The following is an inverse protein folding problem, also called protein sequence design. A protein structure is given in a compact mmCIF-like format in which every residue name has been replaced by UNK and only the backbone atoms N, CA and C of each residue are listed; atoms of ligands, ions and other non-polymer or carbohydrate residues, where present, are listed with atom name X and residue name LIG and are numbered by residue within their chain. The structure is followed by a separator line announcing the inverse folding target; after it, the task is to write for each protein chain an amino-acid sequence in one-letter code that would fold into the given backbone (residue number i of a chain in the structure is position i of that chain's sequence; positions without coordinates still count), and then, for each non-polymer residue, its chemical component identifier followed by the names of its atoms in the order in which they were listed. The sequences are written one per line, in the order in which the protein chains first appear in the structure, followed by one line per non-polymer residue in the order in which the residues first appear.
data_IF_323692079733
#
_entry.id   IF_323692079733
#
_cell.length_a   1.000
_cell.length_b   1.000
_cell.length_c   1.000
_cell.angle_alpha   90.00
_cell.angle_beta   90.00
_cell.angle_gamma   90.00
#
_symmetry.space_group_name_H-M   'P 1'
#
loop_
_entity.id
_entity.type
_entity.pdbx_description
1 polymer ?
#
# COMPACT_ATOMS: atom_id res chain seq x y z
N UNK A 1 -19.34 -19.72 26.77
CA UNK A 1 -17.46 -20.24 26.63
C UNK A 1 -17.62 -19.47 25.05
N UNK A 2 -17.05 -18.54 25.39
CA UNK A 2 -17.10 -17.67 23.60
C UNK A 2 -15.72 -17.97 23.65
N UNK A 3 -15.40 -18.16 22.46
CA UNK A 3 -13.88 -18.40 21.92
C UNK A 3 -13.13 -16.55 21.44
N UNK A 4 -12.27 -16.72 21.64
CA UNK A 4 -11.00 -15.19 21.76
C UNK A 4 -11.21 -14.60 20.23
N UNK A 5 -12.01 -13.95 19.61
CA UNK A 5 -11.14 -13.40 18.41
C UNK A 5 -10.05 -13.33 17.86
N UNK A 6 -9.83 -14.14 16.63
CA UNK A 6 -8.36 -14.48 16.30
C UNK A 6 -7.81 -12.93 15.65
N UNK A 7 -6.56 -12.98 16.06
CA UNK A 7 -5.95 -11.47 16.13
C UNK A 7 -6.01 -11.73 14.10
N UNK A 8 -5.63 -10.21 13.76
CA UNK A 8 -5.51 -9.54 12.51
C UNK A 8 -3.99 -10.24 12.03
N UNK A 9 -4.32 -11.08 10.81
CA UNK A 9 -2.94 -11.12 10.13
C UNK A 9 -2.13 -9.76 9.21
N UNK A 10 -0.41 -10.10 9.98
CA UNK A 10 -0.04 -8.80 9.95
C UNK A 10 1.29 -9.10 8.43
N UNK A 11 1.45 -8.38 7.38
CA UNK A 11 2.04 -8.42 6.63
C UNK A 11 3.35 -8.82 6.71
N UNK A 12 4.67 -9.68 5.92
CA UNK A 12 5.58 -10.17 6.29
C UNK A 12 6.59 -9.18 5.43
N UNK A 13 7.49 -8.57 5.96
CA UNK A 13 8.15 -7.45 6.14
C UNK A 13 9.55 -8.38 5.15
N UNK A 14 9.95 -9.36 5.02
CA UNK A 14 10.93 -9.67 4.55
C UNK A 14 10.32 -10.26 3.11
N UNK A 15 9.24 -10.31 2.50
CA UNK A 15 8.65 -10.27 1.09
C UNK A 15 9.15 -8.92 0.56
N UNK A 16 8.14 -8.01 1.10
CA UNK A 16 9.16 -6.58 0.61
C UNK A 16 9.91 -6.20 0.34
N UNK A 17 11.33 -7.06 1.01
CA UNK A 17 12.67 -6.59 0.46
C UNK A 17 13.10 -7.62 -0.80
N UNK A 18 12.26 -9.05 -1.01
CA UNK A 18 12.89 -10.31 -2.10
C UNK A 18 12.01 -9.93 -3.38
N UNK A 19 11.18 -9.30 -3.27
CA UNK A 19 10.38 -9.59 -4.88
C UNK A 19 10.56 -8.65 -5.67
N UNK A 20 11.61 -8.55 -6.76
CA UNK A 20 11.93 -8.28 -8.13
C UNK A 20 10.74 -8.29 -8.84
N UNK A 21 9.91 -7.42 -9.46
CA UNK A 21 8.85 -7.59 -10.47
C UNK A 21 8.68 -9.18 -11.18
N UNK A 22 7.90 -9.81 -11.53
CA UNK A 22 8.30 -11.03 -12.22
C UNK A 22 8.10 -10.86 -13.45
N UNK A 23 9.46 -11.37 -13.93
CA UNK A 23 9.59 -11.05 -15.71
C UNK A 23 8.38 -11.84 -16.50
N UNK A 24 8.24 -11.02 -17.85
CA UNK A 24 6.80 -11.39 -18.60
C UNK A 24 7.11 -13.24 -18.65
N UNK A 25 5.84 -13.99 -18.61
CA UNK A 25 6.14 -15.38 -19.28
C UNK A 25 6.87 -15.62 -20.10
N UNK A 26 7.80 -16.77 -20.10
CA UNK A 26 8.58 -16.94 -20.96
C UNK A 26 7.56 -18.57 -21.93
N UNK A 27 8.09 -17.95 -23.37
CA UNK A 27 6.75 -18.99 -24.04
C UNK A 27 7.78 -19.77 -24.26
N UNK A 28 7.07 -21.37 -24.48
CA UNK A 28 7.25 -22.87 -24.04
C UNK A 28 8.62 -23.11 -24.87
N UNK A 29 8.99 -23.95 -24.26
CA UNK A 29 10.72 -24.64 -24.87
C UNK A 29 9.91 -25.83 -25.37
N UNK A 30 10.25 -26.05 -26.54
CA UNK A 30 10.21 -27.15 -27.70
C UNK A 30 10.62 -28.50 -27.04
N UNK A 31 10.36 -29.41 -27.07
CA UNK A 31 10.79 -30.49 -26.65
C UNK A 31 11.23 -31.24 -27.78
N UNK A 32 12.38 -31.98 -28.11
CA UNK A 32 13.11 -33.03 -29.22
C UNK A 32 12.87 -34.11 -28.64
N UNK A 33 12.04 -34.91 -28.91
CA UNK A 33 11.99 -36.20 -28.96
C UNK A 33 12.58 -36.76 -30.61
N UNK A 34 12.79 -37.68 -30.41
CA UNK A 34 13.62 -38.64 -31.73
C UNK A 34 15.33 -38.08 -32.25
N UNK A 35 15.90 -38.63 -31.78
CA UNK A 35 16.69 -39.89 -32.36
C UNK A 35 17.39 -40.94 -31.51
N UNK A 36 17.16 -42.23 -31.66
CA UNK A 36 18.44 -42.86 -30.98
C UNK A 36 18.09 -43.56 -32.62
N UNK A 37 19.85 -43.69 -33.03
CA UNK A 37 20.28 -45.29 -33.43
C UNK A 37 21.62 -44.49 -33.49
N UNK A 38 22.83 -45.77 -33.48
CA UNK A 38 23.72 -45.94 -34.08
C UNK A 38 25.10 -45.49 -33.15
N UNK A 39 25.59 -46.27 -32.50
CA UNK A 39 27.14 -47.01 -32.13
C UNK A 39 28.19 -46.14 -32.89
N UNK A 40 29.17 -45.87 -32.08
CA UNK A 40 30.74 -45.89 -32.42
C UNK A 40 31.48 -44.52 -31.45
N UNK A 41 31.81 -45.39 -30.78
CA UNK A 41 33.03 -45.50 -29.86
C UNK A 41 34.46 -44.29 -30.37
N UNK A 42 34.47 -43.08 -29.35
CA UNK A 42 35.92 -42.92 -28.87
C UNK A 42 35.89 -41.69 -27.91
N UNK A 43 36.92 -42.53 -26.95
CA UNK A 43 37.34 -41.33 -26.01
C UNK A 43 38.04 -40.39 -26.20
N UNK A 44 37.27 -39.35 -26.27
CA UNK A 44 38.14 -37.74 -26.23
C UNK A 44 38.05 -37.22 -24.96
N UNK A 45 38.81 -36.82 -23.79
CA UNK A 45 39.37 -36.17 -22.55
C UNK A 45 38.63 -34.70 -22.62
N UNK A 46 37.26 -34.46 -22.77
CA UNK A 46 36.70 -32.96 -22.60
C UNK A 46 37.19 -32.24 -21.63
N UNK A 47 37.97 -31.01 -21.06
CA UNK A 47 38.22 -30.64 -19.91
C UNK A 47 37.06 -29.88 -19.65
N UNK A 48 36.10 -30.07 -18.91
CA UNK A 48 35.40 -29.26 -18.33
C UNK A 48 35.33 -28.18 -17.63
N UNK A 49 35.53 -27.30 -18.84
CA UNK A 49 35.25 -25.85 -18.19
C UNK A 49 34.02 -25.18 -17.60
N UNK A 50 33.97 -25.24 -16.46
CA UNK A 50 32.61 -24.63 -15.69
C UNK A 50 32.54 -23.93 -16.02
N UNK A 51 31.94 -22.75 -17.11
CA UNK A 51 31.30 -21.32 -16.79
C UNK A 51 30.53 -21.53 -15.44
N UNK A 52 30.88 -20.60 -14.85
CA UNK A 52 30.69 -19.98 -13.60
C UNK A 52 29.67 -18.63 -13.73
N UNK A 53 27.97 -19.51 -14.47
CA UNK A 53 27.32 -18.73 -14.30
C UNK A 53 26.90 -17.42 -13.39
N UNK A 54 27.63 -16.57 -13.25
CA UNK A 54 27.22 -15.69 -12.12
C UNK A 54 25.85 -15.35 -12.27
N UNK A 55 24.31 -15.35 -11.99
CA UNK A 55 23.45 -14.90 -11.70
C UNK A 55 23.71 -13.37 -10.86
N UNK A 56 23.46 -12.42 -11.56
CA UNK A 56 23.50 -10.87 -10.75
C UNK A 56 22.23 -11.22 -9.55
N UNK A 57 23.17 -11.41 -8.62
CA UNK A 57 22.52 -11.13 -7.26
C UNK A 57 21.20 -9.36 -7.37
N UNK A 58 20.36 -9.54 -7.56
CA UNK A 58 19.63 -8.42 -7.64
C UNK A 58 19.97 -7.70 -6.52
N UNK A 59 20.60 -6.34 -6.32
CA UNK A 59 21.28 -5.77 -5.19
C UNK A 59 20.16 -5.29 -4.99
N UNK A 60 19.74 -5.73 -3.47
CA UNK A 60 18.84 -5.08 -2.83
C UNK A 60 19.16 -3.09 -2.78
N UNK A 61 18.66 -2.29 -2.67
CA UNK A 61 18.88 -1.03 -3.01
C UNK A 61 19.38 -0.57 -1.27
N UNK A 62 20.64 -0.08 -1.24
CA UNK A 62 21.03 0.28 0.17
C UNK A 62 20.56 1.86 0.73
N UNK A 63 20.90 2.14 1.59
CA UNK A 63 20.56 3.58 2.17
C UNK A 63 21.39 4.48 1.06
N UNK A 64 22.56 4.49 0.93
CA UNK A 64 23.40 4.97 -0.03
C UNK A 64 22.85 5.66 -1.79
N UNK A 65 21.69 4.46 -2.07
CA UNK A 65 21.25 4.83 -3.10
C UNK A 65 20.22 5.76 -3.25
N UNK A 66 19.51 5.91 -2.28
CA UNK A 66 18.73 7.27 -1.71
C UNK A 66 18.99 8.70 -1.29
N UNK A 67 18.09 9.15 -1.92
CA UNK A 67 18.82 10.95 -2.03
C UNK A 67 18.28 11.32 -1.05
N UNK A 68 17.19 11.11 -0.85
CA UNK A 68 15.79 12.31 0.45
C UNK A 68 15.26 12.87 -0.63
N UNK A 69 13.88 13.53 -0.07
CA UNK A 69 12.94 14.29 -0.71
C UNK A 69 13.85 15.56 -1.29
N UNK A 70 14.50 16.03 -0.33
CA UNK A 70 14.93 17.26 -0.44
C UNK A 70 15.70 17.71 -1.61
N UNK A 71 16.46 16.25 -1.96
CA UNK A 71 17.13 16.80 -2.97
C UNK A 71 16.53 16.74 -4.44
N UNK A 72 15.26 16.16 -4.52
CA UNK A 72 14.05 16.97 -5.45
C UNK A 72 13.68 18.43 -5.70
N UNK A 73 13.67 18.77 -4.77
CA UNK A 73 12.96 19.89 -4.62
C UNK A 73 13.77 21.28 -5.52
N UNK A 74 14.79 21.18 -5.79
CA UNK A 74 15.70 21.91 -7.03
C UNK A 74 15.13 22.29 -7.98
N UNK A 75 14.53 20.87 -8.60
CA UNK A 75 14.36 20.61 -10.07
C UNK A 75 12.39 20.59 -10.20
N UNK A 76 12.38 20.16 -9.17
CA UNK A 76 10.73 19.39 -8.73
C UNK A 76 9.91 20.13 -7.92
N UNK A 77 10.25 21.45 -7.82
CA UNK A 77 9.91 22.47 -6.60
C UNK A 77 7.93 22.10 -6.23
N UNK A 78 7.72 22.31 -7.75
CA UNK A 78 5.94 22.64 -7.60
C UNK A 78 5.60 21.23 -6.94
N UNK A 79 6.02 20.15 -7.37
CA UNK A 79 5.55 18.52 -6.93
C UNK A 79 6.49 18.32 -5.68
N UNK A 80 7.67 18.55 -5.13
CA UNK A 80 7.79 18.58 -3.74
C UNK A 80 6.81 19.45 -2.85
N UNK A 81 6.51 20.54 -3.08
CA UNK A 81 5.76 21.78 -1.73
C UNK A 81 4.35 21.17 -2.58
N UNK A 82 3.66 20.00 -3.04
CA UNK A 82 2.52 19.45 -2.92
C UNK A 82 2.09 18.34 -1.69
N UNK A 83 3.35 17.68 -2.36
CA UNK A 83 3.39 16.58 -2.05
C UNK A 83 3.69 16.63 -0.63
N UNK A 84 4.95 17.75 -0.11
CA UNK A 84 5.24 17.89 1.26
C UNK A 84 3.89 18.35 2.19
N UNK A 85 2.66 18.75 1.72
CA UNK A 85 1.76 18.71 3.01
C UNK A 85 0.20 17.84 2.45
N UNK A 86 1.18 16.82 2.18
CA UNK A 86 0.04 15.00 1.37
C UNK A 86 0.00 14.41 2.77
N UNK A 87 -1.32 13.54 3.36
CA UNK A 87 -1.13 12.55 4.38
C UNK A 87 0.08 11.62 3.91
N UNK A 88 0.62 11.21 3.27
CA UNK A 88 1.50 10.57 2.89
C UNK A 88 2.90 10.60 3.77
N UNK A 89 3.21 12.24 3.43
CA UNK A 89 4.44 12.98 3.84
C UNK A 89 4.58 12.76 5.27
N UNK A 90 3.50 12.84 6.25
CA UNK A 90 2.89 13.31 7.39
C UNK A 90 2.55 11.77 7.68
N UNK A 91 2.68 10.64 7.28
CA UNK A 91 2.29 8.84 7.35
C UNK A 91 3.26 9.09 8.98
N UNK A 92 4.13 9.48 9.18
CA UNK A 92 5.03 8.86 10.32
C UNK A 92 6.05 10.29 10.40
N UNK A 93 6.07 10.41 11.71
CA UNK A 93 6.41 12.08 12.30
C UNK A 93 6.84 11.95 13.63
N UNK A 94 8.07 12.60 14.26
CA UNK A 94 8.08 12.23 15.30
C UNK A 94 6.93 12.78 16.16
N UNK A 95 6.74 12.17 17.76
CA UNK A 95 5.49 12.93 18.34
C UNK A 95 5.90 14.38 18.64
N UNK A 96 5.08 15.31 19.19
CA UNK A 96 4.63 16.26 19.77
C UNK A 96 4.04 16.60 20.19
N UNK A 97 3.78 17.67 21.51
CA UNK A 97 3.25 17.89 22.37
C UNK A 97 1.64 18.87 22.14
N UNK A 98 0.34 18.03 22.26
CA UNK A 98 0.12 17.30 23.53
C UNK A 98 0.54 15.88 22.92
N UNK A 99 0.93 15.23 21.81
CA UNK A 99 0.77 13.58 21.45
C UNK A 99 1.52 13.33 22.50
N UNK A 100 1.33 12.08 23.17
CA UNK A 100 2.10 11.60 23.92
C UNK A 100 3.14 10.16 22.76
N UNK A 101 4.50 9.62 23.31
CA UNK A 101 4.87 8.49 22.30
C UNK A 101 6.50 9.60 21.94
N UNK A 102 7.10 8.29 21.28
CA UNK A 102 8.46 9.22 20.77
C UNK A 102 7.85 9.10 18.92
N UNK A 103 7.02 8.30 18.89
CA UNK A 103 6.33 8.57 17.07
C UNK A 103 5.12 8.53 16.95
N UNK A 104 4.67 9.46 16.11
CA UNK A 104 3.06 9.04 15.72
C UNK A 104 2.93 8.79 14.11
N UNK A 105 2.20 7.79 14.27
CA UNK A 105 1.48 7.00 13.00
C UNK A 105 0.30 7.57 12.56
N UNK A 106 0.16 7.82 11.29
CA UNK A 106 -0.67 8.48 10.82
C UNK A 106 -0.82 10.13 10.63
N UNK A 107 -1.45 10.75 9.39
CA UNK A 107 -1.37 12.31 9.55
C UNK A 107 -2.84 12.59 9.65
N UNK A 108 -3.31 12.20 11.16
CA UNK A 108 -4.74 12.71 11.62
C UNK A 108 -5.76 12.87 10.64
N UNK A 109 -6.05 12.46 9.45
CA UNK A 109 -7.00 12.41 8.41
C UNK A 109 -8.39 11.52 9.33
N UNK A 110 -7.78 10.52 10.07
CA UNK A 110 -8.81 9.74 10.83
C UNK A 110 -8.14 9.45 11.87
N UNK A 111 -6.84 9.12 12.28
CA UNK A 111 -6.14 8.90 13.61
C UNK A 111 -4.90 9.22 13.60
N UNK A 112 -4.27 9.43 14.43
CA UNK A 112 -2.95 9.28 15.13
C UNK A 112 -2.70 7.98 16.07
N UNK A 113 -2.01 7.41 15.69
CA UNK A 113 -1.56 6.12 16.98
C UNK A 113 -0.20 6.84 17.47
N UNK A 114 0.09 6.83 18.67
CA UNK A 114 1.38 7.11 19.58
C UNK A 114 2.28 5.78 19.23
N UNK A 115 3.21 5.63 19.69
CA UNK A 115 4.15 4.38 19.66
C UNK A 115 5.40 5.24 20.64
N UNK A 116 5.94 4.35 21.91
CA UNK A 116 6.98 4.65 22.25
C UNK A 116 7.95 3.92 22.47
N UNK A 117 9.31 4.19 22.28
CA UNK A 117 10.17 3.19 22.53
C UNK A 117 10.37 2.82 23.81
N UNK A 118 9.82 1.79 24.18
CA UNK A 118 10.39 1.06 26.16
C UNK A 118 11.53 0.55 26.85
N UNK A 119 12.24 0.39 25.47
CA UNK A 119 13.60 -0.89 25.76
C UNK A 119 14.63 -0.38 24.65
N UNK A 120 15.94 -1.22 24.44
CA UNK A 120 16.51 -1.12 23.48
C UNK A 120 15.98 -1.71 22.14
N UNK A 121 15.46 -2.93 22.52
CA UNK A 121 14.63 -3.35 21.24
C UNK A 121 12.97 -3.54 21.22
N UNK A 122 12.87 -2.54 21.95
CA UNK A 122 11.63 -2.89 22.58
C UNK A 122 10.34 -1.21 21.80
N UNK A 123 9.12 -1.69 21.54
CA UNK A 123 8.31 -0.52 21.26
C UNK A 123 6.59 -0.79 21.69
N UNK A 124 6.32 0.27 22.46
CA UNK A 124 4.85 -0.07 22.30
C UNK A 124 4.06 0.77 21.50
N UNK A 125 3.11 0.28 21.02
CA UNK A 125 2.13 1.09 20.55
C UNK A 125 1.14 1.42 21.48
N UNK A 126 0.85 2.47 22.23
CA UNK A 126 -0.41 3.18 22.86
C UNK A 126 -1.22 2.61 22.84
N UNK A 127 -1.87 2.27 24.05
CA UNK A 127 -3.57 2.01 24.19
C UNK A 127 -4.16 3.11 23.85
N UNK A 128 -3.68 4.61 23.72
CA UNK A 128 -4.85 5.01 23.37
C UNK A 128 -4.33 5.57 21.88
N UNK A 129 -4.97 6.15 21.15
CA UNK A 129 -5.04 6.84 19.29
C UNK A 129 -5.69 7.88 19.68
N UNK A 130 -5.20 9.09 19.25
CA UNK A 130 -6.17 10.25 18.80
C UNK A 130 -6.79 10.22 17.76
N UNK A 131 -7.91 10.46 17.78
CA UNK A 131 -8.92 10.03 16.63
C UNK A 131 -10.02 11.16 16.14
N UNK A 132 -10.13 11.81 14.67
CA UNK A 132 -10.48 13.17 14.24
C UNK A 132 -11.73 12.93 14.81
N UNK A 133 -12.38 11.86 14.75
CA UNK A 133 -14.04 11.83 14.98
C UNK A 133 -14.47 12.16 16.36
N UNK A 134 -13.75 12.17 17.29
CA UNK A 134 -13.50 12.21 18.76
C UNK A 134 -13.03 14.21 18.72
N UNK A 135 -12.26 13.98 18.17
CA UNK A 135 -11.27 15.72 18.36
C UNK A 135 -10.76 15.12 19.83
N UNK A 136 -10.18 13.86 19.81
CA UNK A 136 -9.76 13.36 21.39
C UNK A 136 -9.35 11.67 20.96
N UNK A 137 -8.85 11.31 22.22
CA UNK A 137 -8.18 10.06 22.47
C UNK A 137 -8.94 8.80 22.90
N UNK A 138 -9.54 7.45 22.46
CA UNK A 138 -9.74 6.77 23.02
C UNK A 138 -9.03 5.37 22.35
N UNK A 139 -9.42 3.92 23.13
CA UNK A 139 -8.54 2.72 22.96
C UNK A 139 -7.86 2.63 21.36
N UNK A 140 -6.97 2.23 21.30
CA UNK A 140 -6.32 2.15 19.80
C UNK A 140 -7.17 0.88 19.28
N UNK A 141 -7.38 0.64 17.96
CA UNK A 141 -8.31 0.06 17.38
C UNK A 141 -7.67 -1.43 17.60
N UNK A 142 -8.17 -2.35 18.04
CA UNK A 142 -7.32 -3.60 18.39
C UNK A 142 -7.10 -3.89 19.42
N UNK A 143 -6.90 -3.32 20.40
CA UNK A 143 -6.47 -3.17 21.99
C UNK A 143 -7.74 -3.18 22.83
N UNK A 144 -7.61 -3.98 24.29
CA UNK A 144 -8.74 -4.46 24.59
C UNK A 144 -8.48 -2.90 26.28
N UNK A 145 -7.45 -2.31 26.43
CA UNK A 145 -7.64 -1.17 27.57
C UNK A 145 -6.19 -0.13 26.85
N UNK A 146 -5.84 0.71 28.04
CA UNK A 146 -4.96 2.09 27.75
C UNK A 146 -3.50 1.91 28.10
N UNK A 147 -3.04 0.71 28.23
CA UNK A 147 -1.60 0.12 28.65
C UNK A 147 -0.56 -0.17 27.34
N UNK A 148 -1.69 -0.29 26.13
CA UNK A 148 -0.75 -0.34 24.82
C UNK A 148 -0.09 -2.03 24.46
N UNK A 149 0.27 -2.44 23.42
CA UNK A 149 1.02 -3.46 23.07
C UNK A 149 2.34 -3.68 22.97
N UNK A 150 3.42 -3.97 23.35
CA UNK A 150 5.12 -4.33 23.51
C UNK A 150 5.16 -4.81 22.06
N UNK A 151 5.90 -4.47 21.68
CA UNK A 151 6.58 -5.01 20.16
C UNK A 151 8.01 -4.98 20.79
N UNK A 152 8.67 -6.84 20.48
CA UNK A 152 10.06 -6.08 19.77
C UNK A 152 10.39 -5.75 18.53
N UNK A 153 11.68 -5.34 18.59
CA UNK A 153 12.00 -4.89 16.69
C UNK A 153 11.83 -6.12 15.92
N UNK A 154 12.68 -6.94 16.27
CA UNK A 154 13.10 -8.26 15.64
C UNK A 154 12.11 -9.74 15.58
N UNK A 155 11.10 -9.40 16.47
CA UNK A 155 9.90 -10.74 16.37
C UNK A 155 9.39 -10.30 14.95
N UNK A 156 9.83 -11.43 14.82
CA UNK A 156 8.84 -11.99 13.04
C UNK A 156 7.29 -11.98 13.39
N UNK A 157 6.91 -12.72 14.59
CA UNK A 157 5.32 -13.04 14.52
C UNK A 157 5.29 -11.50 15.33
N UNK A 158 5.61 -10.27 15.23
CA UNK A 158 5.50 -9.28 15.76
C UNK A 158 5.09 -8.47 14.35
N UNK A 159 5.90 -8.45 13.97
CA UNK A 159 6.25 -7.45 12.31
C UNK A 159 6.41 -6.40 12.62
N UNK A 160 6.67 -5.83 13.82
CA UNK A 160 6.51 -4.21 13.84
C UNK A 160 7.07 -3.91 12.80
N UNK A 161 8.36 -3.56 12.14
CA UNK A 161 9.12 -3.00 11.66
C UNK A 161 8.46 -3.32 9.78
N UNK A 162 7.23 -3.37 10.19
CA UNK A 162 6.27 -3.44 8.63
C UNK A 162 5.76 -1.84 8.69
N UNK A 163 5.25 -1.50 10.00
CA UNK A 163 4.56 -0.40 10.52
C UNK A 163 5.36 0.77 10.17
N UNK A 164 6.51 0.23 10.31
CA UNK A 164 7.68 1.48 9.63
C UNK A 164 8.16 1.38 7.78
N UNK A 165 8.03 0.30 7.83
CA UNK A 165 8.56 0.15 6.50
C UNK A 165 7.26 0.63 4.95
N UNK A 166 5.75 0.84 5.86
CA UNK A 166 5.06 1.46 5.23
C UNK A 166 4.33 2.43 5.74
N UNK A 167 4.91 3.21 6.19
CA UNK A 167 5.29 4.73 7.09
C UNK A 167 6.13 5.53 6.36
N UNK A 168 7.43 4.95 6.30
CA UNK A 168 8.47 5.55 6.03
C UNK A 168 9.27 5.69 4.76
N UNK A 169 10.06 6.35 4.18
CA UNK A 169 10.40 6.05 2.97
C UNK A 169 12.18 5.49 3.06
N UNK A 170 12.24 4.56 1.61
CA UNK A 170 13.83 3.94 2.12
C UNK A 170 13.92 2.94 2.99
N UNK A 171 15.53 2.17 2.97
CA UNK A 171 15.50 1.11 4.06
C UNK A 171 15.08 1.12 5.47
N UNK A 172 14.71 0.66 6.35
CA UNK A 172 14.95 0.71 7.86
C UNK A 172 16.64 0.23 7.89
N UNK A 173 17.27 0.97 8.98
CA UNK A 173 18.19 0.33 9.65
C UNK A 173 18.24 0.28 11.48
N UNK A 174 19.03 -0.49 11.90
CA UNK A 174 18.95 -0.50 12.99
C UNK A 174 20.41 0.30 13.34
N UNK A 175 19.71 1.07 14.73
CA UNK A 175 20.40 1.37 15.52
C UNK A 175 21.90 0.80 16.43
N UNK A 176 22.63 0.72 17.60
CA UNK A 176 23.82 0.54 18.19
C UNK A 176 22.93 -0.28 19.26
N UNK A 177 21.29 0.20 19.57
CA UNK A 177 21.01 -0.70 20.63
C UNK A 177 19.57 -0.66 20.14
N UNK A 178 19.49 -1.46 18.94
CA UNK A 178 18.38 -2.47 18.16
C UNK A 178 17.12 -1.14 17.52
N UNK A 179 17.50 0.22 17.65
CA UNK A 179 16.58 1.33 17.47
C UNK A 179 16.09 1.19 16.21
N UNK A 180 14.95 1.45 15.68
CA UNK A 180 14.80 1.64 14.39
C UNK A 180 14.56 3.11 14.06
N UNK A 181 15.87 2.86 12.80
CA UNK A 181 15.85 4.53 12.13
C UNK A 181 15.63 4.19 10.63
N UNK A 182 14.54 4.86 10.17
CA UNK A 182 13.91 5.17 8.92
C UNK A 182 14.90 6.34 8.25
N UNK A 183 15.02 5.49 6.87
CA UNK A 183 16.08 6.83 6.18
C UNK A 183 15.39 8.01 5.86
N UNK A 184 14.07 8.09 5.72
CA UNK A 184 13.03 9.18 5.56
C UNK A 184 11.59 9.00 6.06
N UNK A 185 11.47 10.09 6.80
CA UNK A 185 9.53 9.75 7.59
C UNK A 185 9.29 9.91 6.35
N UNK A 186 7.60 9.72 6.72
CA UNK A 186 6.24 9.37 6.01
C UNK A 186 6.75 9.24 4.91
N UNK A 187 5.54 8.75 3.55
CA UNK A 187 5.86 8.29 2.44
C UNK A 187 6.15 9.32 1.48
N UNK A 188 7.51 9.68 0.74
CA UNK A 188 8.09 10.41 0.24
C UNK A 188 8.43 10.43 -1.43
N UNK A 189 9.18 10.82 -1.86
CA UNK A 189 9.27 10.88 -3.58
C UNK A 189 10.13 9.51 -4.18
N UNK A 190 10.74 8.48 -3.25
CA UNK A 190 11.40 7.73 -3.27
C UNK A 190 10.57 6.32 -3.13
N UNK A 191 9.25 6.57 -2.11
CA UNK A 191 8.28 4.82 -2.36
C UNK A 191 8.12 4.73 -3.67
N UNK A 192 7.36 5.90 -3.78
CA UNK A 192 7.12 6.08 -5.40
C UNK A 192 7.98 5.71 -6.99
N UNK A 193 8.95 6.52 -6.94
CA UNK A 193 10.06 6.78 -7.99
C UNK A 193 10.87 5.57 -7.93
N UNK A 194 11.42 5.41 -6.34
CA UNK A 194 12.36 4.34 -6.57
C UNK A 194 13.79 5.30 -5.96
N UNK A 195 14.90 4.16 -5.92
CA UNK A 195 15.89 5.25 -5.38
C UNK A 195 16.59 6.07 -6.20
N UNK A 196 16.71 7.18 -5.69
CA UNK A 196 16.96 8.66 -6.67
C UNK A 196 18.60 9.00 -6.60
N UNK A 197 19.60 8.45 -5.99
CA UNK A 197 21.07 9.15 -5.48
C UNK A 197 21.47 8.80 -7.13
N UNK A 198 21.79 8.17 -8.19
CA UNK A 198 21.86 8.12 -8.87
C UNK A 198 21.68 9.32 -10.34
N UNK A 199 19.47 9.60 -10.36
CA UNK A 199 19.24 10.68 -10.77
C UNK A 199 19.16 11.97 -10.85
N UNK A 200 19.75 11.95 -9.20
CA UNK A 200 19.90 13.47 -8.54
C UNK A 200 21.82 13.70 -9.25
N UNK A 201 22.78 13.03 -9.43
CA UNK A 201 24.09 13.24 -9.67
C UNK A 201 23.96 13.34 -11.47
N UNK A 202 22.90 12.45 -11.90
CA UNK A 202 23.27 12.32 -13.32
C UNK A 202 21.81 12.57 -14.33
N UNK A 203 20.81 13.41 -13.75
CA UNK A 203 19.46 13.37 -14.62
C UNK A 203 19.07 13.12 -15.94
N UNK A 204 20.53 13.26 -16.41
CA UNK A 204 20.27 13.05 -18.56
C UNK A 204 20.13 11.78 -18.79
N UNK A 205 20.54 10.62 -17.72
CA UNK A 205 21.59 9.22 -17.83
C UNK A 205 20.92 8.53 -17.30
N UNK A 206 19.95 9.01 -16.40
CA UNK A 206 19.46 8.29 -14.82
C UNK A 206 18.19 8.11 -15.06
N UNK A 207 16.91 7.28 -15.33
CA UNK A 207 15.54 7.73 -15.48
C UNK A 207 15.10 6.62 -13.41
N UNK A 208 14.19 7.81 -13.32
CA UNK A 208 13.43 7.09 -12.19
C UNK A 208 12.10 6.29 -12.63
N UNK A 209 12.05 5.07 -12.20
CA UNK A 209 10.28 5.00 -11.94
C UNK A 209 9.29 5.44 -12.24
N UNK A 210 8.31 5.59 -13.46
CA UNK A 210 7.38 6.42 -13.57
C UNK A 210 5.96 5.77 -13.20
N UNK A 211 5.38 5.74 -12.24
CA UNK A 211 4.15 4.90 -11.83
C UNK A 211 3.17 5.15 -12.61
N UNK A 212 2.94 6.22 -13.01
CA UNK A 212 1.80 6.40 -14.73
C UNK A 212 1.72 5.54 -15.29
N UNK A 213 3.13 5.17 -15.58
CA UNK A 213 2.94 3.65 -16.77
C UNK A 213 2.31 2.94 -16.44
N UNK A 214 2.44 2.21 -15.17
CA UNK A 214 2.13 1.01 -15.10
C UNK A 214 0.49 0.65 -15.45
N UNK A 215 0.19 -0.52 -15.81
CA UNK A 215 -1.22 -0.64 -16.20
C UNK A 215 -2.23 -0.87 -14.73
N UNK A 216 -3.33 -0.66 -14.89
CA UNK A 216 -4.35 -0.44 -13.74
C UNK A 216 -4.45 -1.28 -12.83
N UNK A 217 -3.91 -2.86 -13.35
CA UNK A 217 -3.75 -3.91 -12.56
C UNK A 217 -2.37 -3.63 -11.80
N UNK A 218 -1.24 -3.16 -12.43
CA UNK A 218 -0.17 -3.11 -11.63
C UNK A 218 -0.20 -1.82 -10.53
N UNK A 219 -1.10 -0.57 -10.93
CA UNK A 219 -0.55 0.41 -10.32
C UNK A 219 -1.45 0.09 -8.80
N UNK A 220 -2.42 -0.92 -8.94
CA UNK A 220 -3.54 -1.55 -7.78
C UNK A 220 -2.62 -2.29 -6.84
N UNK A 221 -1.85 -3.34 -7.43
CA UNK A 221 -1.03 -3.63 -6.89
C UNK A 221 0.18 -3.38 -6.02
N UNK A 222 0.63 -1.79 -6.73
CA UNK A 222 2.27 -1.21 -6.52
C UNK A 222 1.05 -0.55 -4.79
N UNK A 223 0.22 0.35 -5.01
CA UNK A 223 -0.72 0.88 -4.00
C UNK A 223 -0.68 -0.10 -2.99
N UNK A 224 -1.05 -1.29 -3.33
CA UNK A 224 -1.68 -1.71 -2.33
C UNK A 224 -0.53 -3.07 -1.39
N UNK A 225 0.93 -2.49 -1.79
CA UNK A 225 1.90 -2.90 -1.02
C UNK A 225 1.57 -2.39 0.29
N UNK A 226 1.18 -0.75 0.50
CA UNK A 226 0.67 -0.28 1.59
C UNK A 226 -0.87 -0.39 2.17
N UNK A 227 -1.15 -0.13 0.70
CA UNK A 227 -2.93 0.06 1.79
C UNK A 227 -3.71 -1.64 1.02
N UNK A 228 -2.79 -2.57 0.89
CA UNK A 228 -3.09 -3.96 1.19
C UNK A 228 -3.98 -4.36 -0.61
N UNK A 229 -3.62 -5.58 -1.18
CA UNK A 229 -4.34 -6.58 -1.94
C UNK A 229 -4.80 -7.47 -1.59
N UNK A 230 -5.76 -8.17 -2.33
CA UNK A 230 -6.04 -9.84 -2.07
C UNK A 230 -4.38 -10.32 -1.45
N UNK A 231 -4.43 -10.79 -0.36
CA UNK A 231 -3.50 -11.05 0.30
C UNK A 231 -2.61 -12.16 -0.53
N UNK A 232 -1.34 -12.67 -0.74
CA UNK A 232 -0.72 -13.38 -1.35
C UNK A 232 -0.45 -14.57 -0.53
N UNK A 233 -0.54 -14.12 0.65
CA UNK A 233 -0.99 -15.08 2.00
C UNK A 233 -2.30 -16.42 1.95
N UNK A 234 -3.01 -16.21 0.99
CA UNK A 234 -4.65 -17.06 0.47
C UNK A 234 -5.36 -17.00 1.90
N UNK A 235 -5.32 -16.47 2.86
CA UNK A 235 -5.85 -16.12 4.13
C UNK A 235 -6.91 -15.28 4.17
N UNK A 236 -8.52 -15.74 4.46
CA UNK A 236 -9.51 -14.97 4.91
C UNK A 236 -9.79 -13.43 4.48
N UNK A 237 -8.47 -12.61 3.78
CA UNK A 237 -8.84 -11.12 3.69
C UNK A 237 -9.65 -10.75 2.62
N UNK A 238 -10.05 -11.62 1.56
CA UNK A 238 -10.70 -11.52 0.65
C UNK A 238 -12.06 -11.51 0.74
N UNK A 239 -12.77 -11.78 2.24
CA UNK A 239 -14.03 -11.76 2.40
C UNK A 239 -14.85 -9.67 2.60
N UNK A 240 -15.16 -9.52 0.98
CA UNK A 240 -15.80 -8.50 1.42
C UNK A 240 -17.00 -7.80 1.99
N UNK A 241 -17.40 -8.69 3.15
CA UNK A 241 -18.23 -8.53 3.86
C UNK A 241 -17.80 -8.57 5.20
N UNK A 242 -16.30 -8.39 5.40
CA UNK A 242 -15.87 -7.84 6.88
C UNK A 242 -15.19 -6.60 6.72
N UNK A 243 -15.97 -5.63 7.56
CA UNK A 243 -15.96 -3.98 7.55
C UNK A 243 -14.61 -3.78 7.66
N UNK A 244 -14.02 -5.10 8.52
CA UNK A 244 -12.09 -4.44 8.67
C UNK A 244 -11.57 -4.29 7.48
N UNK A 245 -12.07 -4.81 6.26
CA UNK A 245 -11.53 -4.69 4.88
C UNK A 245 -11.51 -3.10 4.88
N UNK A 246 -12.61 -2.55 5.10
CA UNK A 246 -12.85 -0.70 4.42
C UNK A 246 -11.68 -0.25 4.18
N UNK A 247 -10.57 -0.50 4.65
CA UNK A 247 -9.67 0.18 4.80
C UNK A 247 -8.61 -0.29 3.82
N UNK A 248 -8.88 -1.23 3.14
CA UNK A 248 -8.07 -2.07 2.17
C UNK A 248 -8.69 -2.23 0.73
N UNK A 249 -8.41 -0.37 0.66
CA UNK A 249 -8.73 0.28 -0.72
C UNK A 249 -8.88 -0.76 -2.12
N UNK A 250 -7.33 -0.96 -2.62
CA UNK A 250 -6.95 -1.93 -3.56
C UNK A 250 -7.72 -3.22 -3.92
N UNK A 251 -8.03 -3.90 -2.41
CA UNK A 251 -8.88 -5.09 -2.52
C UNK A 251 -10.49 -5.22 -3.11
N UNK A 252 -10.79 -3.69 -2.46
CA UNK A 252 -12.63 -3.79 -2.70
C UNK A 252 -12.47 -2.68 -4.48
N UNK A 253 -11.46 -2.19 -4.76
CA UNK A 253 -11.27 -1.66 -6.05
C UNK A 253 -11.61 -2.62 -6.95
N UNK A 254 -10.40 -3.73 -6.45
CA UNK A 254 -10.36 -4.66 -7.73
C UNK A 254 -11.67 -5.51 -7.94
N UNK A 255 -12.59 -5.86 -6.82
CA UNK A 255 -13.81 -5.99 -7.14
C UNK A 255 -14.98 -5.30 -7.87
N UNK A 256 -14.50 -3.80 -8.36
CA UNK A 256 -15.74 -2.91 -8.94
C UNK A 256 -15.89 -3.38 -10.23
N UNK A 257 -17.37 -3.02 -10.55
CA UNK A 257 -17.54 -3.53 -12.13
C UNK A 257 -16.93 -2.53 -13.07
N UNK A 258 -16.39 -1.42 -12.55
CA UNK A 258 -15.81 -0.29 -13.61
C UNK A 258 -14.07 -0.69 -13.87
N UNK A 259 -13.66 -1.25 -12.19
CA UNK A 259 -11.93 -1.76 -12.83
C UNK A 259 -11.84 -2.69 -13.56
N UNK A 260 -13.14 -4.05 -13.29
CA UNK A 260 -13.26 -5.11 -13.95
C UNK A 260 -13.53 -4.92 -15.58
N UNK A 261 -14.34 -4.19 -15.86
CA UNK A 261 -14.83 -4.14 -16.89
C UNK A 261 -14.18 -2.68 -17.60
N UNK A 262 -13.86 -1.86 -17.18
CA UNK A 262 -12.86 -0.72 -17.82
C UNK A 262 -11.96 -0.45 -18.97
N UNK A 263 -11.45 -1.26 -19.17
CA UNK A 263 -10.42 -1.94 -20.19
C UNK A 263 -8.80 -0.90 -19.91
N UNK A 264 -8.55 -1.14 -18.39
CA UNK A 264 -7.64 -0.54 -17.96
C UNK A 264 -7.54 1.15 -17.55
N UNK A 265 -8.65 1.65 -18.11
CA UNK A 265 -8.84 3.26 -17.71
C UNK A 265 -8.86 3.44 -16.24
N UNK A 266 -9.28 2.49 -15.18
CA UNK A 266 -10.21 3.00 -13.67
C UNK A 266 -8.44 2.56 -13.12
N UNK A 267 -7.66 3.79 -12.31
CA UNK A 267 -6.61 3.11 -11.07
C UNK A 267 -6.44 4.17 -10.27
N UNK A 268 -5.65 3.94 -9.15
CA UNK A 268 -5.87 4.77 -7.91
C UNK A 268 -5.72 6.18 -8.03
N UNK A 269 -4.85 6.43 -9.35
CA UNK A 269 -4.36 8.18 -9.58
C UNK A 269 -4.94 8.51 -10.89
N UNK A 270 -6.44 7.66 -11.02
CA UNK A 270 -7.49 8.55 -11.32
C UNK A 270 -8.68 9.35 -10.73
N UNK A 271 -8.68 8.83 -9.67
CA UNK A 271 -9.67 9.79 -8.70
C UNK A 271 -8.51 10.23 -7.74
N UNK A 272 -7.26 9.93 -6.94
CA UNK A 272 -6.20 10.62 -6.25
C UNK A 272 -4.64 11.01 -6.97
N UNK A 273 -4.75 12.39 -7.29
CA UNK A 273 -3.53 12.80 -7.92
C UNK A 273 -2.67 12.41 -6.42
N UNK A 274 -0.94 11.72 -6.73
CA UNK A 274 -0.52 11.53 -5.93
C UNK A 274 0.48 12.25 -5.46
N UNK A 275 0.33 13.33 -6.02
CA UNK A 275 1.36 14.04 -5.56
C UNK A 275 0.31 15.52 -4.40
N UNK A 276 -1.26 15.41 -4.50
CA UNK A 276 -1.63 16.28 -3.75
C UNK A 276 -2.69 15.63 -2.29
N UNK A 277 -2.83 16.17 -1.08
CA UNK A 277 -3.87 15.94 -0.80
C UNK A 277 -4.94 15.69 -1.22
N UNK A 278 -5.33 14.10 -0.48
CA UNK A 278 -6.71 13.60 -0.74
C UNK A 278 -7.59 14.52 -0.74
N UNK A 279 -8.99 14.81 -1.65
CA UNK A 279 -9.83 15.63 -1.15
C UNK A 279 -10.97 14.97 -0.46
N UNK A 280 -11.49 15.59 0.53
CA UNK A 280 -12.06 15.34 1.36
C UNK A 280 -14.13 15.43 1.02
N UNK A 281 -14.30 16.61 -0.05
CA UNK A 281 -14.96 17.15 -0.39
C UNK A 281 -15.64 15.44 -1.97
N UNK A 282 -17.22 15.09 -1.04
CA UNK A 282 -17.57 13.86 -2.15
C UNK A 282 -17.72 14.52 -3.76
N UNK A 283 -18.33 15.91 -3.71
CA UNK A 283 -18.26 16.32 -4.84
C UNK A 283 -17.31 16.67 -5.96
N UNK A 284 -16.28 16.97 -5.62
CA UNK A 284 -15.24 16.79 -6.17
C UNK A 284 -14.73 15.78 -7.08
N UNK A 285 -15.26 14.71 -6.78
CA UNK A 285 -14.86 13.17 -6.90
C UNK A 285 -16.39 13.24 -8.59
N UNK A 286 -17.30 13.91 -8.32
CA UNK A 286 -17.92 13.70 -9.63
C UNK A 286 -17.60 13.90 -10.70
N UNK A 287 -16.67 14.53 -11.48
CA UNK A 287 -16.01 15.26 -12.70
C UNK A 287 -15.10 13.92 -13.15
N UNK A 288 -14.59 13.20 -12.13
CA UNK A 288 -13.81 11.70 -12.58
C UNK A 288 -14.84 10.74 -12.64
N UNK A 289 -16.22 10.76 -11.96
CA UNK A 289 -17.42 9.67 -12.64
C UNK A 289 -17.65 9.63 -13.95
N UNK A 290 -18.40 10.85 -14.57
CA UNK A 290 -18.74 11.90 -15.39
C UNK A 290 -18.02 11.42 -16.50
N UNK A 291 -16.08 11.35 -16.54
CA UNK A 291 -15.20 11.24 -17.35
C UNK A 291 -16.20 10.09 -17.99
N UNK A 292 -16.01 9.49 -17.93
CA UNK A 292 -16.79 7.66 -17.93
C UNK A 292 -18.15 7.58 -18.65
N UNK A 293 -18.90 8.18 -17.27
CA UNK A 293 -20.70 8.13 -17.28
C UNK A 293 -20.94 9.64 -17.99
N UNK A 294 -20.91 10.03 -19.23
CA UNK A 294 -21.70 11.00 -19.55
C UNK A 294 -23.08 11.32 -19.79
N UNK A 295 -23.81 10.22 -19.74
CA UNK A 295 -25.69 10.20 -20.17
C UNK A 295 -26.29 9.44 -18.76
N UNK A 296 -25.89 9.85 -18.11
CA UNK A 296 -26.40 9.01 -16.31
C UNK A 296 -27.68 9.41 -16.47
N UNK A 297 -28.65 9.00 -16.47
CA UNK A 297 -29.85 9.16 -16.25
C UNK A 297 -30.52 8.21 -15.11
N UNK A 298 -30.67 9.15 -13.66
CA UNK A 298 -31.22 8.08 -12.59
C UNK A 298 -32.80 8.46 -12.53
N UNK A 299 -33.11 7.16 -12.15
CA UNK A 299 -34.47 6.59 -11.88
C UNK A 299 -34.75 7.36 -10.74
N UNK A 300 -34.86 7.91 -10.04
CA UNK A 300 -34.89 8.89 -8.50
C UNK A 300 -33.95 10.46 -9.15
N UNK A 301 -35.07 10.99 -8.59
CA UNK A 301 -34.14 12.73 -8.12
C UNK A 301 -33.28 12.39 -7.48
N UNK A 302 -31.75 12.44 -8.02
CA UNK A 302 -30.70 12.73 -7.24
C UNK A 302 -30.06 14.01 -7.05
N UNK A 303 -30.92 14.78 -7.31
CA UNK A 303 -30.15 16.67 -7.39
C UNK A 303 -29.85 16.96 -6.49
N UNK A 304 -28.27 17.20 -6.25
CA UNK A 304 -27.26 17.55 -5.00
C UNK A 304 -26.88 17.13 -4.33
N UNK A 305 -26.58 15.19 -4.80
CA UNK A 305 -26.12 14.38 -3.97
C UNK A 305 -24.87 13.63 -5.17
N UNK A 306 -23.87 13.70 -4.09
CA UNK A 306 -22.43 13.36 -5.16
C UNK A 306 -22.16 11.98 -5.23
N UNK A 307 -21.87 11.58 -6.20
CA UNK A 307 -21.98 9.86 -6.81
C UNK A 307 -21.50 9.18 -5.76
N UNK A 308 -20.12 9.31 -5.44
CA UNK A 308 -19.49 8.78 -4.24
C UNK A 308 -20.35 8.33 -2.92
N UNK A 309 -21.75 9.25 -2.90
CA UNK A 309 -22.12 8.98 -1.19
C UNK A 309 -22.96 7.89 -0.87
N UNK A 310 -23.31 7.69 -2.54
CA UNK A 310 -24.47 6.38 -2.86
C UNK A 310 -23.56 4.96 -3.42
N UNK A 311 -22.51 5.31 -4.68
CA UNK A 311 -21.53 4.44 -5.16
C UNK A 311 -20.33 3.71 -4.09
N UNK A 312 -20.19 4.62 -3.01
CA UNK A 312 -19.07 4.57 -2.64
C UNK A 312 -19.33 4.55 -0.97
N UNK A 313 -20.14 4.22 -0.56
CA UNK A 313 -20.83 4.40 1.13
C UNK A 313 -19.39 4.18 1.64
N UNK A 314 -19.96 4.85 3.24
CA UNK A 314 -18.67 5.01 4.14
C UNK A 314 -19.20 3.33 5.13
N UNK A 315 -17.88 2.68 4.98
CA UNK A 315 -17.99 1.64 5.72
C UNK A 315 -17.34 2.03 7.63
N UNK A 316 -18.32 1.66 8.43
CA UNK A 316 -17.71 1.88 9.62
C UNK A 316 -16.72 0.69 10.04
N UNK A 317 -15.33 1.04 10.42
CA UNK A 317 -14.15 -0.03 11.04
C UNK A 317 -14.10 0.58 12.35
N UNK A 318 -14.86 -0.14 13.33
CA UNK A 318 -14.88 0.11 14.75
C UNK A 318 -15.13 1.47 14.90
N UNK A 319 -15.45 1.99 16.32
CA UNK A 319 -16.48 2.88 16.75
C UNK A 319 -15.79 4.13 16.17
N UNK A 320 -15.12 4.47 15.79
CA UNK A 320 -14.47 6.13 15.36
C UNK A 320 -13.82 6.11 13.71
N UNK A 321 -13.74 4.74 13.37
CA UNK A 321 -13.01 5.07 11.79
C UNK A 321 -14.37 4.52 10.54
N UNK A 322 -14.49 5.68 9.61
CA UNK A 322 -14.90 5.02 8.61
C UNK A 322 -14.07 5.65 7.53
N UNK A 323 -14.08 4.49 6.68
CA UNK A 323 -13.63 4.41 5.21
C UNK A 323 -15.03 4.34 3.91
N UNK A 324 -14.38 5.29 3.02
CA UNK A 324 -15.00 4.72 1.74
C UNK A 324 -14.99 3.85 1.09
N UNK A 325 -16.18 3.03 0.59
CA UNK A 325 -16.19 1.41 -0.05
C UNK A 325 -15.77 1.96 -1.65
N UNK A 326 -14.57 1.27 -1.73
CA UNK A 326 -13.74 1.79 -2.76
C UNK A 326 -14.35 0.25 -3.74
N UNK A 327 -14.83 -0.51 -3.41
CA UNK A 327 -15.73 -1.81 -4.88
C UNK A 327 -17.50 -0.83 -4.93
N UNK A 328 -16.98 0.61 -5.95
CA UNK A 328 -17.95 0.86 -6.56
C UNK A 328 -18.90 0.25 -7.13
N UNK A 329 -20.46 0.19 -7.00
CA UNK A 329 -21.34 -0.52 -7.03
C UNK A 329 -22.68 0.80 -6.63
N UNK A 330 -23.73 -0.25 -6.77
CA UNK A 330 -25.33 0.73 -6.26
C UNK A 330 -25.54 -0.03 -5.03
N UNK A 331 -25.75 0.12 -3.91
CA UNK A 331 -25.85 -0.25 -2.47
C UNK A 331 -27.24 0.17 -2.00
N UNK A 332 -27.75 -0.57 -1.02
CA UNK A 332 -28.84 -0.79 -0.63
C UNK A 332 -29.17 0.31 0.58
N UNK A 333 -29.97 1.09 0.96
CA UNK A 333 -30.06 2.52 1.92
C UNK A 333 -29.51 1.10 3.29
N UNK A 334 -28.46 1.54 4.63
CA UNK A 334 -28.25 0.63 5.59
C UNK A 334 -27.42 -0.25 5.49
N UNK A 335 -26.85 -0.59 4.26
CA UNK A 335 -26.39 -1.82 3.94
C UNK A 335 -25.10 -1.03 3.00
N UNK A 336 -23.98 -0.60 3.78
CA UNK A 336 -22.61 -0.10 2.98
C UNK A 336 -21.64 -1.32 2.87
N UNK A 337 -21.85 -1.84 2.68
CA UNK A 337 -21.18 -3.20 2.71
C UNK A 337 -21.10 -4.05 1.34
N UNK A 338 -22.12 -4.57 1.00
CA UNK A 338 -22.76 -5.14 0.13
C UNK A 338 -23.52 -4.41 -1.26
N UNK A 339 -23.52 -4.76 -2.59
CA UNK A 339 -23.68 -4.11 -2.91
C UNK A 339 -25.66 -4.95 -3.18
N UNK A 340 -26.11 -3.98 -3.75
CA UNK A 340 -27.99 -4.57 -3.95
C UNK A 340 -27.86 -5.33 -5.48
N UNK A 341 -28.08 -6.43 -5.19
CA UNK A 341 -28.37 -7.71 -5.76
C UNK A 341 -28.94 -6.60 -7.31
N UNK A 342 -28.31 -6.80 -8.82
CA UNK A 342 -29.05 -6.51 -9.93
C UNK A 342 -30.61 -6.86 -9.88
N UNK A 343 -31.50 -5.91 -10.02
CA UNK A 343 -33.18 -6.41 -10.25
C UNK A 343 -32.68 -6.90 -11.53
N UNK A 344 -33.39 -8.00 -12.29
CA UNK A 344 -33.20 -8.56 -13.33
C UNK A 344 -33.59 -7.57 -14.15
N UNK A 345 -34.01 -7.87 -15.58
CA UNK A 345 -34.60 -6.94 -16.28
C UNK A 345 -36.11 -7.44 -15.93
N UNK A 346 -36.96 -6.36 -16.01
CA UNK A 346 -38.18 -6.52 -15.82
C UNK A 346 -38.98 -6.48 -17.17
#
# INVERSE_FOLDING_TARGET
MISPPSRPAFFNAERLANEALPLPPQVPAFEPDLCRLMMGCRIMSFVALSAIILIPAALASGPADYAGAEACRPCHSANFTSQSSTSHAHALAPSSPPQPGDWAFGAGLQAITPVTRVGPDSYREDGLTWYRSLNGYAITLGQHDEKGVVFRTLDPAARFLTCFACHSTGPLSLGKEEEIIPHELGVRCEVCHGPAATHVRDPSHSRLRTPAELTAVAMNRFCGQCHRTDSETGEELTDLRDPRNARDQPLRLAASACFLRGGGRLNCVTCHPPHQQVDQSASSYDVRCQSCHRKLVHRQQVAGQACVSCHMPRIPNGPYLTFANHRIATYSPGNPILPATPRGPR
#
